data_IF_383189415018
#
_entry.id   IF_383189415018
#
_cell.length_a   1.000
_cell.length_b   1.000
_cell.length_c   1.000
_cell.angle_alpha   90.00
_cell.angle_beta   90.00
_cell.angle_gamma   90.00
#
_symmetry.space_group_name_H-M   'P 1'
#
loop_
_entity.id
_entity.type
_entity.pdbx_description
1 polymer ?
#
# COMPACT_ATOMS: atom_id res chain seq x y z
N UNK A 1 -0.46 -3.43 -24.17
CA UNK A 1 -1.27 -2.16 -23.27
C UNK A 1 -2.79 -3.30 -23.77
N UNK A 2 -3.66 -3.09 -22.90
CA UNK A 2 -5.22 -3.26 -22.80
C UNK A 2 -5.96 -1.78 -23.18
N UNK A 3 -6.61 -1.20 -24.30
CA UNK A 3 -7.39 0.07 -24.57
C UNK A 3 -8.59 0.01 -23.40
N UNK A 4 -8.63 0.47 -22.23
CA UNK A 4 -10.17 0.84 -21.68
C UNK A 4 -10.83 2.16 -21.67
N UNK A 5 -11.77 1.98 -21.09
CA UNK A 5 -12.49 3.78 -21.15
C UNK A 5 -12.73 3.70 -19.66
N UNK A 6 -12.51 4.45 -18.66
CA UNK A 6 -12.39 5.22 -17.48
C UNK A 6 -13.45 6.13 -17.35
N UNK A 7 -14.11 6.31 -16.04
CA UNK A 7 -14.34 7.45 -15.24
C UNK A 7 -13.65 7.76 -14.76
N UNK A 8 -13.25 8.84 -14.22
CA UNK A 8 -12.20 9.29 -13.20
C UNK A 8 -12.93 10.90 -12.73
N UNK A 9 -12.34 10.98 -11.64
CA UNK A 9 -12.82 12.47 -11.07
C UNK A 9 -11.73 13.87 -11.85
N UNK A 10 -12.53 14.61 -11.86
CA UNK A 10 -11.55 15.78 -12.52
C UNK A 10 -10.28 16.46 -12.05
N UNK A 11 -10.28 16.03 -10.71
CA UNK A 11 -8.94 16.28 -9.77
C UNK A 11 -7.77 15.02 -10.43
N UNK A 12 -7.99 14.30 -10.80
CA UNK A 12 -7.00 13.12 -11.20
C UNK A 12 -6.71 13.59 -12.72
N UNK A 13 -8.03 14.03 -13.29
CA UNK A 13 -7.62 14.43 -14.87
C UNK A 13 -7.01 15.68 -15.26
N UNK A 14 -6.80 16.56 -14.26
CA UNK A 14 -5.88 17.40 -13.99
C UNK A 14 -4.56 17.27 -13.68
N UNK A 15 -4.10 16.60 -12.98
CA UNK A 15 -3.59 16.49 -12.45
C UNK A 15 -2.29 15.87 -14.02
N UNK A 16 -3.36 14.80 -14.21
CA UNK A 16 -2.85 14.08 -15.53
C UNK A 16 -2.34 15.07 -16.70
N UNK A 17 -3.20 16.40 -16.80
CA UNK A 17 -2.88 17.13 -17.59
C UNK A 17 -1.79 18.03 -17.29
N UNK A 18 -1.61 18.19 -16.07
CA UNK A 18 -0.46 19.12 -15.57
C UNK A 18 0.71 17.94 -15.60
N UNK A 19 0.68 16.88 -15.86
CA UNK A 19 2.20 16.23 -16.13
C UNK A 19 2.87 16.19 -17.36
N UNK A 20 1.52 16.40 -18.40
CA UNK A 20 1.93 16.33 -19.99
C UNK A 20 2.29 17.97 -20.05
N UNK A 21 1.70 18.85 -19.45
CA UNK A 21 1.95 20.11 -19.50
C UNK A 21 3.54 20.40 -18.91
N UNK A 22 4.09 20.07 -17.76
CA UNK A 22 5.38 19.97 -17.22
C UNK A 22 6.48 19.04 -17.98
N UNK A 23 6.32 18.65 -18.89
CA UNK A 23 6.48 17.37 -19.58
C UNK A 23 7.48 16.14 -19.30
N UNK A 24 6.72 16.03 -17.68
CA UNK A 24 6.74 14.84 -17.29
C UNK A 24 6.56 13.53 -17.71
N UNK A 25 5.47 13.28 -18.59
CA UNK A 25 5.19 12.40 -19.56
C UNK A 25 4.69 12.77 -20.90
N UNK A 26 4.77 12.25 -21.88
CA UNK A 26 4.55 12.61 -23.35
C UNK A 26 3.20 12.63 -23.74
N UNK A 27 2.45 11.82 -23.20
CA UNK A 27 0.74 11.56 -23.23
C UNK A 27 -0.07 11.79 -22.11
N UNK A 28 -1.13 11.97 -22.14
CA UNK A 28 -2.57 11.74 -21.13
C UNK A 28 -2.50 10.36 -20.36
N UNK A 29 -2.54 9.53 -21.24
CA UNK A 29 -2.43 8.04 -21.13
C UNK A 29 -1.21 7.12 -20.16
N UNK A 30 -0.50 8.11 -20.73
CA UNK A 30 1.25 7.70 -19.75
C UNK A 30 1.11 8.43 -18.60
N UNK A 31 0.58 9.26 -18.24
CA UNK A 31 0.28 10.51 -17.10
C UNK A 31 -0.83 9.39 -16.44
N UNK A 32 -1.73 8.69 -16.76
CA UNK A 32 -2.91 7.99 -16.11
C UNK A 32 -2.07 6.43 -15.60
N UNK A 33 -1.22 6.06 -16.51
CA UNK A 33 -0.83 4.64 -16.61
C UNK A 33 0.22 5.29 -15.17
N UNK A 34 0.96 5.60 -14.92
CA UNK A 34 2.18 6.23 -13.74
C UNK A 34 1.15 6.83 -12.52
N UNK A 35 0.17 7.11 -12.36
CA UNK A 35 -0.79 7.46 -11.09
C UNK A 35 -1.21 6.22 -10.89
N UNK A 36 -2.03 5.08 -12.00
CA UNK A 36 -2.56 3.73 -11.44
C UNK A 36 -1.42 3.01 -11.13
N UNK A 37 0.08 3.14 -11.60
CA UNK A 37 1.15 2.33 -10.94
C UNK A 37 1.36 3.05 -9.63
N UNK A 38 1.85 4.03 -9.63
CA UNK A 38 1.99 4.27 -7.88
C UNK A 38 1.16 4.32 -6.92
N UNK A 39 -0.69 4.35 -7.10
CA UNK A 39 -1.77 3.78 -6.53
C UNK A 39 -1.68 2.27 -6.27
N UNK A 40 -1.50 1.42 -7.31
CA UNK A 40 -1.42 0.14 -7.49
C UNK A 40 -0.31 -0.01 -6.80
N UNK A 41 1.16 0.02 -6.34
CA UNK A 41 1.75 -0.41 -5.25
C UNK A 41 1.60 0.33 -4.05
N UNK A 42 0.94 1.31 -3.95
CA UNK A 42 0.59 1.04 -2.24
C UNK A 42 -0.73 0.28 -2.13
N UNK A 43 -1.37 0.12 -2.92
CA UNK A 43 -2.40 -0.89 -2.71
C UNK A 43 -2.04 -2.64 -2.40
N UNK A 44 -1.20 -2.81 -3.05
CA UNK A 44 -0.20 -4.44 -2.51
C UNK A 44 0.36 -4.03 -1.55
N UNK A 45 0.96 -3.09 -1.02
CA UNK A 45 1.79 -2.83 -0.05
C UNK A 45 0.85 -3.58 1.13
N UNK A 46 -0.57 -2.67 1.19
CA UNK A 46 -1.53 -2.99 2.14
C UNK A 46 -2.45 -3.71 1.98
N UNK A 47 -2.59 -4.70 1.33
CA UNK A 47 -2.82 -6.10 0.96
C UNK A 47 -2.02 -6.95 1.21
N UNK A 48 -0.68 -6.88 0.77
CA UNK A 48 0.54 -7.92 1.76
C UNK A 48 0.31 -7.69 3.51
N UNK A 49 -0.02 -6.75 3.99
CA UNK A 49 0.30 -6.44 5.44
C UNK A 49 -0.50 -7.12 5.52
N UNK A 50 -1.85 -6.56 5.24
CA UNK A 50 -3.51 -7.30 5.80
C UNK A 50 -3.39 -8.73 5.68
N UNK A 51 -2.95 -9.76 4.72
CA UNK A 51 -2.27 -11.24 5.04
C UNK A 51 -1.89 -11.33 5.92
N UNK A 52 -0.55 -10.77 5.97
CA UNK A 52 0.09 -10.99 7.17
C UNK A 52 -0.22 -10.90 8.33
N UNK A 53 -1.25 -9.87 8.72
CA UNK A 53 -1.86 -10.25 9.50
C UNK A 53 -2.79 -11.27 10.39
N UNK A 54 -3.76 -11.63 9.05
CA UNK A 54 -4.27 -12.75 8.66
C UNK A 54 -3.70 -13.87 9.54
N UNK A 55 -2.77 -14.36 8.85
CA UNK A 55 -1.90 -15.28 9.01
C UNK A 55 -0.90 -15.00 10.65
N UNK A 56 -0.74 -14.31 11.14
CA UNK A 56 -0.51 -14.30 12.45
C UNK A 56 -1.56 -14.68 13.42
N UNK A 57 -3.36 -14.06 12.83
CA UNK A 57 -4.22 -14.48 13.53
C UNK A 57 -4.69 -15.60 13.34
N UNK A 58 -4.77 -16.37 12.66
CA UNK A 58 -4.95 -17.60 12.27
C UNK A 58 -4.05 -18.91 13.07
N UNK A 59 -2.44 -18.79 13.05
CA UNK A 59 -1.66 -19.18 13.66
C UNK A 59 -2.20 -19.00 15.73
N UNK A 60 -1.73 -17.52 15.59
CA UNK A 60 -2.39 -17.46 17.51
C UNK A 60 -3.79 -18.14 17.63
N UNK A 61 -4.73 -18.40 16.85
CA UNK A 61 -6.11 -18.90 16.83
C UNK A 61 -6.12 -20.42 17.08
N UNK A 62 -4.94 -20.84 16.55
CA UNK A 62 -4.58 -22.67 16.10
C UNK A 62 -3.84 -23.10 17.40
N UNK A 63 -2.28 -22.59 17.82
CA UNK A 63 -1.60 -22.47 18.48
C UNK A 63 -1.36 -21.99 19.83
N UNK A 64 -2.38 -21.11 20.35
CA UNK A 64 -1.83 -20.33 20.94
C UNK A 64 -0.81 -18.82 20.57
N UNK A 65 -0.06 -18.21 21.45
CA UNK A 65 0.67 -16.74 21.46
C UNK A 65 1.82 -17.26 20.63
N UNK A 66 2.25 -16.84 19.22
CA UNK A 66 3.13 -16.78 18.44
C UNK A 66 4.45 -17.18 19.39
N UNK A 67 5.21 -17.70 19.28
CA UNK A 67 6.54 -17.85 20.05
C UNK A 67 7.65 -17.44 19.60
N UNK A 68 7.62 -17.65 18.08
CA UNK A 68 8.58 -16.69 17.47
C UNK A 68 8.25 -15.24 17.09
N UNK A 69 7.10 -14.81 17.51
CA UNK A 69 7.07 -13.63 17.92
C UNK A 69 7.99 -12.89 18.96
N UNK A 70 8.67 -12.17 18.70
CA UNK A 70 9.82 -11.81 19.88
C UNK A 70 9.26 -10.46 20.36
N UNK A 71 8.08 -10.55 21.14
CA UNK A 71 7.12 -9.76 21.66
C UNK A 71 7.71 -8.82 23.06
N UNK A 72 8.13 -7.94 22.90
CA UNK A 72 8.94 -6.97 24.09
C UNK A 72 7.72 -7.55 25.51
N UNK A 73 8.84 -8.65 27.06
CA UNK A 73 8.13 -8.71 27.89
C UNK A 73 7.85 -7.70 28.67
N UNK A 74 7.23 -7.68 29.79
CA UNK A 74 6.57 -6.25 30.78
C UNK A 74 8.14 -6.31 31.02
N UNK A 75 8.99 -7.09 31.24
CA UNK A 75 9.88 -5.89 32.04
C UNK A 75 10.84 -5.57 30.87
N UNK A 76 11.10 -5.39 29.57
CA UNK A 76 11.39 -4.94 28.77
C UNK A 76 10.95 -3.71 28.45
N UNK A 77 9.66 -3.63 28.65
CA UNK A 77 9.26 -2.14 28.58
C UNK A 77 8.90 -1.34 29.65
N UNK A 78 9.50 -2.18 30.81
CA UNK A 78 9.57 -1.31 32.15
C UNK A 78 11.15 -0.43 31.87
N UNK A 79 12.29 -1.21 31.89
CA UNK A 79 13.39 -0.65 32.08
C UNK A 79 13.61 0.31 30.35
N UNK A 80 12.74 0.55 29.68
CA UNK A 80 12.83 1.62 28.46
C UNK A 80 12.32 3.14 29.26
N UNK A 81 11.61 3.13 30.51
CA UNK A 81 10.93 4.02 31.35
C UNK A 81 11.96 4.27 32.35
N UNK A 82 12.84 3.89 32.74
CA UNK A 82 13.82 4.34 33.50
C UNK A 82 15.13 5.26 33.06
#
# INVERSE_FOLDING_TARGET
MKTVRIKVKDEVFEIAEEMVKEGITSSINEAFNIIIEIGLNEAKKKLEMKKKVGEIVEKWLKEGLPKDLNLPTSEEVVSERE
#
